data_IF_024264653543
#
_entry.id   IF_024264653543
#
_cell.length_a   1.000
_cell.length_b   1.000
_cell.length_c   1.000
_cell.angle_alpha   90.00
_cell.angle_beta   90.00
_cell.angle_gamma   90.00
#
_symmetry.space_group_name_H-M   'P 1'
#
loop_
_entity.id
_entity.type
_entity.pdbx_description
1 polymer ?
#
# COMPACT_ATOMS: atom_id res chain seq x y z
N UNK A 1 11.00 5.31 6.71
CA UNK A 1 11.81 4.43 5.98
C UNK A 1 11.88 2.66 7.25
N UNK A 2 11.48 2.66 8.05
CA UNK A 2 11.07 1.66 8.83
C UNK A 2 10.65 0.42 8.71
N UNK A 3 9.12 0.95 8.73
CA UNK A 3 8.28 0.31 7.78
C UNK A 3 8.32 -0.77 7.01
N UNK A 4 9.09 -0.27 5.73
CA UNK A 4 9.60 -1.55 4.79
C UNK A 4 10.32 -2.21 5.10
N UNK A 5 11.29 -2.43 6.40
CA UNK A 5 12.32 -3.22 6.46
C UNK A 5 11.28 -4.41 7.50
N UNK A 6 11.05 -4.48 8.36
CA UNK A 6 10.64 -5.05 9.32
C UNK A 6 9.59 -6.06 8.49
N UNK A 7 9.00 -5.69 7.26
CA UNK A 7 8.43 -6.74 6.66
C UNK A 7 8.96 -7.85 5.84
N UNK A 8 10.06 -7.60 5.94
CA UNK A 8 11.15 -8.44 4.37
C UNK A 8 11.63 -9.59 5.71
N UNK A 9 11.73 -9.81 6.84
CA UNK A 9 11.24 -10.85 8.01
C UNK A 9 9.94 -11.78 7.95
N UNK A 10 8.90 -10.80 7.78
CA UNK A 10 7.74 -11.22 8.25
C UNK A 10 6.70 -12.04 7.00
N UNK A 11 6.97 -11.59 5.91
CA UNK A 11 6.04 -12.55 5.09
C UNK A 11 6.43 -11.21 3.88
N UNK A 12 5.36 -11.95 2.30
CA UNK A 12 5.24 -10.64 1.58
C UNK A 12 4.07 -10.14 1.38
N UNK A 13 3.07 -11.19 2.31
CA UNK A 13 1.73 -10.24 2.08
C UNK A 13 1.72 -9.42 3.27
N UNK A 14 1.28 -7.99 3.16
CA UNK A 14 0.91 -7.05 3.82
C UNK A 14 -0.83 -6.14 3.80
N UNK A 15 -1.59 -6.32 5.24
CA UNK A 15 -2.20 -5.46 5.45
C UNK A 15 -2.34 -4.27 5.97
N UNK A 16 -2.19 -3.09 5.03
CA UNK A 16 -2.53 -1.76 5.71
C UNK A 16 -3.99 -1.08 6.39
N UNK A 17 -3.86 -1.27 7.20
CA UNK A 17 -4.82 -0.53 8.18
C UNK A 17 -5.06 0.96 8.17
N UNK A 18 -6.34 1.57 7.73
CA UNK A 18 -6.13 3.18 7.41
C UNK A 18 -4.83 3.61 6.25
N UNK A 19 -4.97 3.34 5.01
CA UNK A 19 -4.62 3.47 4.22
C UNK A 19 -3.85 4.56 3.91
N UNK A 20 -5.82 5.50 4.27
CA UNK A 20 -5.72 6.68 3.55
C UNK A 20 -5.32 6.97 2.05
N UNK A 21 -4.96 8.14 1.71
CA UNK A 21 -4.65 8.42 0.17
C UNK A 21 -3.49 7.82 -0.35
N UNK A 22 -2.66 7.02 0.23
CA UNK A 22 -2.18 5.45 -0.29
C UNK A 22 -0.06 6.57 -0.35
N UNK A 23 -0.47 6.99 0.54
CA UNK A 23 1.03 8.17 0.86
C UNK A 23 2.22 7.01 1.09
N UNK A 24 2.20 6.15 1.79
CA UNK A 24 3.16 4.95 2.20
C UNK A 24 3.18 3.50 1.51
N UNK A 25 1.92 3.78 0.41
CA UNK A 25 2.07 2.39 -0.82
C UNK A 25 3.65 2.38 -1.74
N UNK A 26 4.44 3.38 -1.88
CA UNK A 26 5.04 3.30 -2.54
C UNK A 26 6.66 3.06 -1.93
N UNK A 27 6.45 3.10 -0.98
CA UNK A 27 7.67 2.99 0.50
C UNK A 27 7.74 0.94 0.50
N UNK A 28 6.52 0.11 0.65
CA UNK A 28 6.69 -0.97 0.49
C UNK A 28 7.72 -1.45 -0.46
N UNK A 29 8.86 -2.46 -0.06
CA UNK A 29 9.37 -3.34 -1.38
C UNK A 29 8.52 -4.13 -2.55
N UNK A 30 8.92 -3.78 -3.77
CA UNK A 30 8.42 -4.36 -4.78
C UNK A 30 8.23 -5.95 -5.00
N UNK A 31 8.49 -6.80 -4.35
CA UNK A 31 8.63 -8.18 -4.02
C UNK A 31 7.43 -8.20 -3.22
N UNK A 32 6.65 -7.06 -2.34
CA UNK A 32 5.51 -7.43 -1.74
C UNK A 32 4.08 -7.39 -2.06
N UNK A 33 3.24 -8.14 -1.32
CA UNK A 33 1.79 -8.00 -2.02
C UNK A 33 0.56 -7.33 -0.99
N UNK A 34 0.66 -5.83 -1.34
CA UNK A 34 0.04 -4.76 -0.69
C UNK A 34 -1.45 -5.13 -0.89
N UNK A 35 -2.12 -5.39 0.64
CA UNK A 35 -3.81 -4.60 0.61
C UNK A 35 -4.45 -4.15 1.48
N UNK A 36 -4.75 -2.60 1.06
CA UNK A 36 -4.77 -1.14 1.54
C UNK A 36 -6.20 -1.20 2.15
N UNK A 37 -6.52 -0.90 3.39
CA UNK A 37 -7.99 -0.64 3.43
C UNK A 37 -8.64 0.57 4.39
N UNK A 38 -9.25 1.39 4.10
CA UNK A 38 -9.66 2.54 4.65
C UNK A 38 -11.27 2.45 4.74
N UNK A 39 -11.66 3.17 5.85
CA UNK A 39 -13.25 3.38 5.97
C UNK A 39 -13.80 4.89 5.02
N UNK A 40 -12.56 5.57 4.71
CA UNK A 40 -13.21 6.67 3.82
C UNK A 40 -13.32 6.24 2.29
N UNK A 41 -14.10 6.03 1.92
CA UNK A 41 -14.11 5.84 0.41
C UNK A 41 -13.46 7.17 -0.38
N UNK A 42 -13.69 8.48 -0.06
CA UNK A 42 -13.38 9.14 -0.57
C UNK A 42 -11.28 9.42 -0.26
N UNK A 43 -10.80 8.69 0.55
CA UNK A 43 -9.27 8.90 0.66
C UNK A 43 -9.21 7.38 -0.10
N UNK A 44 -9.72 6.43 -0.41
CA UNK A 44 -9.48 5.18 -1.24
C UNK A 44 -9.41 5.41 -2.75
N UNK A 45 -10.20 6.44 -2.75
CA UNK A 45 -10.43 7.09 -4.51
C UNK A 45 -8.94 7.48 -4.81
N UNK A 46 -8.84 8.58 -4.20
CA UNK A 46 -7.09 8.93 -3.92
C UNK A 46 -6.29 8.40 -3.80
N UNK A 47 -5.80 7.61 -3.06
CA UNK A 47 -5.16 6.16 -3.09
C UNK A 47 -5.37 5.54 -4.54
N UNK A 48 -6.25 4.89 -5.26
CA UNK A 48 -6.00 3.94 -6.48
C UNK A 48 -6.05 4.92 -7.50
N UNK A 49 -6.36 6.51 -7.56
CA UNK A 49 -5.83 7.44 -8.63
C UNK A 49 -4.01 6.92 -8.43
N UNK A 50 -3.74 7.87 -7.01
CA UNK A 50 -2.26 7.35 -6.69
C UNK A 50 -1.66 6.04 -7.39
N UNK A 51 -1.84 4.74 -7.02
CA UNK A 51 -1.56 3.71 -7.53
C UNK A 51 -1.72 3.46 -8.98
N UNK A 52 -3.07 3.76 -10.01
CA UNK A 52 -2.45 4.12 -11.42
C UNK A 52 -1.55 4.76 -11.53
N UNK A 53 -1.16 5.72 -11.21
CA UNK A 53 -0.38 7.08 -11.98
C UNK A 53 1.12 6.12 -11.57
N UNK A 54 1.41 5.76 -10.09
CA UNK A 54 2.81 5.73 -9.77
C UNK A 54 2.92 4.47 -10.31
N UNK A 55 2.14 3.42 -10.89
CA UNK A 55 3.01 2.09 -11.33
C UNK A 55 3.19 1.20 -10.26
N UNK A 56 2.26 1.02 -9.18
CA UNK A 56 2.29 0.26 -8.34
C UNK A 56 2.03 -1.40 -8.06
N UNK A 57 2.78 -2.16 -8.91
CA UNK A 57 2.44 -3.53 -9.18
C UNK A 57 2.66 -4.60 -7.75
N UNK A 58 3.10 -3.69 -7.04
CA UNK A 58 3.07 -4.47 -5.78
C UNK A 58 1.50 -4.48 -4.83
N UNK A 59 0.99 -3.15 -5.15
CA UNK A 59 -0.51 -3.14 -4.64
C UNK A 59 -1.71 -3.74 -5.67
N UNK A 60 -2.24 -4.77 -4.76
CA UNK A 60 -3.36 -5.67 -5.33
C UNK A 60 -4.55 -5.34 -4.83
N UNK A 61 -4.93 -4.55 -3.80
CA UNK A 61 -6.13 -4.12 -3.55
C UNK A 61 -6.02 -3.36 -2.60
N UNK A 62 -7.33 -2.33 -2.72
CA UNK A 62 -7.55 -0.87 -2.06
C UNK A 62 -9.13 -0.91 -2.37
#
# INVERSE_FOLDING_TARGET
MELARCVGGAGRDILEIGVGTGLVLPLYPPASNVTGIDISADMLRKAKTKVARGSLPHVKAL
#
